data_IF_141235655614
#
_entry.id   IF_141235655614
#
_cell.length_a   1.000
_cell.length_b   1.000
_cell.length_c   1.000
_cell.angle_alpha   90.00
_cell.angle_beta   90.00
_cell.angle_gamma   90.00
#
_symmetry.space_group_name_H-M   'P 1'
#
loop_
_entity.id
_entity.type
_entity.pdbx_description
1 polymer ?
#
# COMPACT_ATOMS: atom_id res chain seq x y z
N UNK A 1 45.53 32.55 -18.23
CA UNK A 1 45.04 33.07 -17.35
C UNK A 1 43.61 32.07 -16.66
N UNK A 2 43.72 31.59 -16.09
CA UNK A 2 42.11 30.05 -15.70
C UNK A 2 41.29 30.74 -15.14
N UNK A 3 40.17 30.66 -15.94
CA UNK A 3 38.76 31.27 -15.78
C UNK A 3 37.97 30.28 -14.73
N UNK A 4 38.40 30.36 -12.98
CA UNK A 4 37.39 29.33 -12.33
C UNK A 4 36.04 29.73 -12.60
N UNK A 5 35.07 28.84 -13.23
CA UNK A 5 33.39 28.58 -13.76
C UNK A 5 33.43 28.57 -12.23
N UNK A 6 33.10 29.29 -11.30
CA UNK A 6 31.93 29.13 -9.83
C UNK A 6 30.48 28.36 -10.32
N UNK A 7 30.90 27.12 -10.70
CA UNK A 7 29.77 26.25 -10.72
C UNK A 7 29.18 26.60 -9.24
N UNK A 8 28.06 27.42 -9.69
CA UNK A 8 26.87 27.31 -7.96
C UNK A 8 25.80 26.57 -8.08
N UNK A 9 26.35 25.52 -7.73
CA UNK A 9 25.43 24.28 -7.17
C UNK A 9 24.40 24.50 -6.59
N UNK A 10 23.42 24.96 -7.05
CA UNK A 10 22.08 25.52 -6.43
C UNK A 10 21.81 23.92 -5.78
N UNK A 11 21.68 23.65 -4.48
CA UNK A 11 21.23 22.63 -4.05
C UNK A 11 19.67 22.44 -4.60
N UNK A 12 19.10 21.85 -4.79
CA UNK A 12 17.99 21.47 -5.70
C UNK A 12 17.11 21.37 -4.02
N UNK A 13 15.50 21.48 -3.65
CA UNK A 13 15.06 21.28 -2.64
C UNK A 13 14.30 20.04 -3.13
N UNK A 14 14.91 18.94 -2.65
CA UNK A 14 14.31 17.48 -3.13
C UNK A 14 13.87 17.27 -1.80
N UNK A 15 12.47 16.82 -2.19
CA UNK A 15 11.21 16.21 -1.66
C UNK A 15 11.21 14.42 -1.80
N UNK A 16 11.08 13.58 -0.44
CA UNK A 16 11.12 12.21 -0.45
C UNK A 16 9.70 12.12 0.07
N UNK A 17 9.06 11.54 -1.06
CA UNK A 17 7.61 11.49 -0.34
C UNK A 17 7.59 9.82 0.23
N UNK A 18 7.20 9.73 0.94
CA UNK A 18 6.56 8.66 2.57
C UNK A 18 8.02 7.40 3.14
N UNK A 19 9.10 8.92 3.30
CA UNK A 19 10.04 8.55 3.93
C UNK A 19 10.09 8.05 5.68
N UNK A 20 8.89 8.62 5.83
CA UNK A 20 8.29 7.85 7.20
C UNK A 20 7.56 6.31 7.68
N UNK A 21 7.68 6.12 5.89
CA UNK A 21 6.54 5.07 6.06
C UNK A 21 7.68 3.43 6.24
N UNK A 22 6.60 2.36 7.28
CA UNK A 22 7.03 0.68 6.92
C UNK A 22 6.89 0.62 5.58
N UNK A 23 7.23 -0.33 5.20
CA UNK A 23 6.90 -1.18 4.14
C UNK A 23 7.84 -2.72 4.33
N UNK A 24 7.98 -2.93 5.81
CA UNK A 24 8.51 -4.20 6.54
C UNK A 24 7.25 -5.24 6.19
N UNK A 25 7.12 -6.56 5.62
CA UNK A 25 5.72 -7.02 6.09
C UNK A 25 6.17 -8.82 6.05
N UNK A 26 5.63 -9.20 7.01
CA UNK A 26 5.03 -10.70 7.31
C UNK A 26 4.97 -11.42 5.97
N UNK A 27 5.36 -12.54 6.11
CA UNK A 27 4.99 -13.14 4.53
C UNK A 27 3.52 -13.92 4.73
N UNK A 28 2.89 -14.13 5.77
CA UNK A 28 1.90 -14.74 6.34
C UNK A 28 0.42 -13.45 6.09
N UNK A 29 1.29 -11.82 6.58
CA UNK A 29 0.30 -11.36 6.41
C UNK A 29 0.31 -10.65 5.24
N UNK A 30 1.01 -10.55 3.79
CA UNK A 30 1.19 -10.90 2.50
C UNK A 30 0.45 -12.16 1.99
N UNK A 31 0.32 -12.75 2.06
CA UNK A 31 -0.82 -13.77 1.37
C UNK A 31 -2.15 -13.40 2.48
N UNK A 32 -1.94 -13.56 3.04
CA UNK A 32 -3.78 -12.76 4.11
C UNK A 32 -4.15 -11.44 2.94
N UNK A 33 -3.14 -10.41 2.70
CA UNK A 33 -4.50 -9.42 1.64
C UNK A 33 -4.21 -10.05 0.47
N UNK A 34 -2.96 -10.94 -0.28
CA UNK A 34 -3.46 -11.23 -1.58
C UNK A 34 -4.63 -11.98 -1.90
N UNK A 35 -5.36 -12.46 -0.39
CA UNK A 35 -6.61 -13.53 -0.02
C UNK A 35 -7.39 -12.72 -0.36
N UNK A 36 -7.28 -11.50 0.90
CA UNK A 36 -8.89 -10.56 0.52
C UNK A 36 -8.80 -9.93 -0.59
N UNK A 37 -7.88 -9.63 -1.44
CA UNK A 37 -7.67 -9.34 -2.57
C UNK A 37 -8.49 -9.46 -3.21
N UNK A 38 -8.22 -11.05 -3.73
CA UNK A 38 -8.93 -12.09 -4.39
C UNK A 38 -10.30 -12.37 -3.79
N UNK A 39 -10.56 -12.03 -3.07
CA UNK A 39 -11.86 -11.94 -2.23
C UNK A 39 -12.89 -10.58 -2.64
N UNK A 40 -12.26 -9.66 -3.59
CA UNK A 40 -12.60 -8.70 -3.92
C UNK A 40 -13.40 -7.38 -2.83
N UNK A 41 -12.85 -7.24 -1.90
CA UNK A 41 -12.87 -6.28 -0.45
C UNK A 41 -12.31 -4.62 -1.16
N UNK A 42 -13.07 -4.06 -0.88
CA UNK A 42 -12.08 -2.91 -0.95
C UNK A 42 -10.76 -2.47 0.05
N UNK A 43 -10.02 -1.60 -0.47
CA UNK A 43 -8.25 -2.14 0.21
C UNK A 43 -8.46 -1.24 1.36
N UNK A 44 -9.66 -0.11 1.36
CA UNK A 44 -9.98 0.19 2.93
C UNK A 44 -10.18 -0.73 4.04
N UNK A 45 -11.19 -1.73 3.23
CA UNK A 45 -11.32 -2.70 4.11
C UNK A 45 -10.30 -3.84 4.66
N UNK A 46 -9.42 -3.88 3.44
CA UNK A 46 -8.29 -4.94 4.29
C UNK A 46 -7.34 -4.31 4.82
N UNK A 47 -7.04 -3.01 5.01
CA UNK A 47 -6.63 -2.54 5.38
C UNK A 47 -7.00 -2.30 7.06
N UNK A 48 -7.87 -2.21 7.80
CA UNK A 48 -8.49 -2.68 8.97
C UNK A 48 -8.68 -4.33 9.49
N UNK A 49 -9.07 -4.93 8.15
CA UNK A 49 -8.58 -6.40 8.73
C UNK A 49 -7.33 -6.84 8.72
N UNK A 50 -5.80 -5.88 8.06
CA UNK A 50 -4.92 -6.28 8.52
C UNK A 50 -4.35 -6.16 9.53
N UNK A 51 -5.01 -4.72 10.56
CA UNK A 51 -4.69 -3.81 11.46
C UNK A 51 -3.22 -3.27 10.91
N UNK A 52 -3.52 -2.16 9.12
CA UNK A 52 -2.12 -1.58 8.83
C UNK A 52 -2.25 -0.75 8.20
N UNK A 53 -1.85 0.68 8.76
CA UNK A 53 -2.19 2.29 7.17
C UNK A 53 -2.70 1.40 6.37
N UNK A 54 -4.07 2.34 5.89
CA UNK A 54 -4.43 2.38 4.07
C UNK A 54 -2.59 2.37 3.13
N UNK A 55 -2.46 3.75 3.36
CA UNK A 55 -0.92 3.73 2.65
C UNK A 55 -0.35 2.27 2.44
N UNK A 56 0.25 2.04 3.78
CA UNK A 56 1.09 0.38 3.62
C UNK A 56 0.65 -0.61 2.81
N UNK A 57 -0.90 -0.48 2.87
CA UNK A 57 -0.99 -1.79 2.10
C UNK A 57 -1.86 -1.43 0.48
N UNK A 58 -2.02 -0.61 0.03
CA UNK A 58 -2.07 0.33 -0.92
C UNK A 58 -0.34 -0.30 -1.75
N UNK A 59 0.51 0.19 -1.13
CA UNK A 59 1.89 0.57 -1.26
C UNK A 59 1.83 -1.48 -2.16
N UNK A 60 1.72 -2.02 -1.15
CA UNK A 60 1.94 -3.61 -1.13
C UNK A 60 1.13 -3.99 -2.03
N UNK A 61 -0.46 -3.79 -2.60
CA UNK A 61 -0.93 -4.64 -3.01
C UNK A 61 -0.36 -3.94 -4.56
N UNK A 62 0.22 -2.16 -5.43
CA UNK A 62 0.74 -2.39 -6.18
C UNK A 62 2.34 -3.29 -6.42
N UNK A 63 2.90 -3.25 -5.68
CA UNK A 63 3.90 -4.09 -5.31
C UNK A 63 3.77 -5.75 -5.72
N UNK A 64 2.83 -6.51 -5.07
CA UNK A 64 1.78 -7.60 -5.72
C UNK A 64 1.53 -7.65 -7.23
N UNK A 65 0.99 -7.15 -7.63
CA UNK A 65 0.62 -6.66 -9.22
C UNK A 65 1.91 -6.11 -9.97
N UNK A 66 2.93 -5.60 -9.36
CA UNK A 66 4.08 -5.04 -10.48
C UNK A 66 5.04 -6.85 -10.25
N UNK A 67 4.67 -7.49 -9.20
CA UNK A 67 5.33 -8.78 -9.30
C UNK A 67 4.73 -9.85 -10.07
N UNK A 68 3.44 -9.98 -10.81
CA UNK A 68 2.55 -10.33 -10.86
C UNK A 68 1.54 -11.78 -10.42
N UNK A 69 2.02 -11.31 -8.82
CA UNK A 69 1.34 -12.20 -7.41
C UNK A 69 -0.39 -11.84 -7.74
N UNK A 70 -0.70 -10.75 -7.95
CA UNK A 70 -2.19 -10.37 -7.80
C UNK A 70 -2.33 -9.76 -9.24
N UNK A 71 -3.53 -9.95 -9.85
CA UNK A 71 -4.35 -9.24 -11.28
C UNK A 71 -5.23 -7.78 -10.68
N UNK A 72 -5.40 -7.32 -11.91
CA UNK A 72 -6.37 -6.36 -11.88
C UNK A 72 -8.04 -6.96 -11.53
N UNK A 73 -8.42 -6.03 -11.15
CA UNK A 73 -9.62 -6.86 -10.76
C UNK A 73 -10.75 -5.77 -10.65
N UNK A 74 -12.37 -6.10 -10.93
CA UNK A 74 -13.08 -5.11 -11.10
C UNK A 74 -13.34 -3.96 -10.00
N UNK A 75 -13.82 -3.18 -10.37
CA UNK A 75 -12.85 -2.05 -9.97
C UNK A 75 -11.94 -1.31 -8.88
N UNK A 76 -10.89 -2.31 -9.16
CA UNK A 76 -9.54 -1.86 -8.28
C UNK A 76 -9.91 -1.81 -6.92
N UNK A 77 -9.32 -0.96 -6.42
CA UNK A 77 -9.14 -0.53 -4.99
C UNK A 77 -10.50 -0.43 -4.10
N UNK A 78 -11.34 -0.12 -4.97
CA UNK A 78 -12.72 -0.10 -4.41
C UNK A 78 -13.27 -1.08 -3.93
N UNK A 79 -13.10 -2.45 -5.22
CA UNK A 79 -13.67 -3.87 -4.76
C UNK A 79 -15.55 -3.76 -5.67
N UNK A 80 -15.64 -5.17 -5.33
CA UNK A 80 -17.05 -4.88 -5.40
C UNK A 80 -17.91 -6.21 -4.44
N UNK A 81 -17.38 -6.76 -3.37
CA UNK A 81 -17.50 -7.55 -2.07
C UNK A 81 -17.71 -6.97 -0.69
N UNK A 82 -18.85 -6.85 -0.25
CA UNK A 82 -18.99 -6.50 0.88
C UNK A 82 -18.44 -7.49 2.27
N UNK A 83 -18.17 -7.19 3.46
CA UNK A 83 -17.53 -7.55 4.40
C UNK A 83 -18.97 -8.57 4.74
N UNK A 84 -18.38 -10.21 5.19
CA UNK A 84 -19.48 -11.10 6.00
C UNK A 84 -19.61 -10.85 7.33
N UNK A 85 -19.99 -11.08 7.96
CA UNK A 85 -20.66 -11.17 9.23
C UNK A 85 -19.47 -11.31 10.10
N UNK A 86 -18.62 -11.93 9.80
CA UNK A 86 -17.26 -12.62 10.56
C UNK A 86 -16.31 -11.59 10.66
N UNK A 87 -16.07 -10.93 9.28
CA UNK A 87 -15.70 -9.66 8.78
C UNK A 87 -15.64 -8.32 9.86
N UNK A 88 -17.03 -8.49 9.34
CA UNK A 88 -17.72 -7.36 10.26
C UNK A 88 -17.43 -7.20 11.32
N UNK A 89 -17.44 -8.04 12.24
CA UNK A 89 -17.43 -8.36 13.34
C UNK A 89 -16.00 -8.06 14.09
N UNK A 90 -15.02 -8.21 13.10
CA UNK A 90 -13.84 -7.34 13.91
C UNK A 90 -13.48 -6.24 13.11
N UNK A 91 -13.97 -5.57 12.46
CA UNK A 91 -14.38 -4.36 12.05
C UNK A 91 -14.76 -3.32 12.88
N UNK A 92 -15.80 -3.77 13.93
CA UNK A 92 -16.45 -3.11 14.89
C UNK A 92 -15.38 -2.89 16.54
N UNK A 93 -14.23 -3.81 16.54
CA UNK A 93 -13.43 -4.14 17.39
C UNK A 93 -12.05 -3.22 17.20
N UNK A 94 -11.93 -2.25 16.01
CA UNK A 94 -11.27 -2.06 15.57
C UNK A 94 -11.24 -0.45 16.57
N UNK A 95 -9.84 0.20 17.35
CA UNK A 95 -10.73 1.49 17.79
C UNK A 95 -11.10 2.77 16.84
#
# INVERSE_FOLDING_TARGET
>A
MFIHSDCKHRRRNIYTACEDLDFTWDLGDVHRVDELWKSGLSVEIIAKLAERPLSEVIMLVIDRQLLGAIHDRPNGFVGWREPNASERLKLEGTP
#
